data_IF_895658181156
#
_entry.id   IF_895658181156
#
_cell.length_a   1.000
_cell.length_b   1.000
_cell.length_c   1.000
_cell.angle_alpha   90.00
_cell.angle_beta   90.00
_cell.angle_gamma   90.00
#
_symmetry.space_group_name_H-M   'P 1'
#
loop_
_entity.id
_entity.type
_entity.pdbx_description
1 polymer ?
#
# COMPACT_ATOMS: atom_id res chain seq x y z
N UNK A 1 -21.34 9.67 -22.81
CA UNK A 1 -20.78 10.92 -22.13
C UNK A 1 -20.98 11.07 -20.59
N UNK A 2 -22.13 10.67 -20.00
CA UNK A 2 -22.08 10.97 -18.59
C UNK A 2 -20.99 9.93 -17.80
N UNK A 3 -20.82 8.86 -18.10
CA UNK A 3 -19.40 7.91 -17.33
C UNK A 3 -17.92 8.91 -17.89
N UNK A 4 -17.60 9.39 -19.00
CA UNK A 4 -16.57 10.35 -19.10
C UNK A 4 -16.40 11.39 -18.24
N UNK A 5 -17.71 12.34 -18.25
CA UNK A 5 -17.37 13.35 -17.35
C UNK A 5 -17.52 12.69 -15.92
N UNK A 6 -17.99 11.38 -15.45
CA UNK A 6 -17.52 11.34 -13.83
C UNK A 6 -16.01 10.92 -13.72
N UNK A 7 -16.00 10.05 -14.74
CA UNK A 7 -14.19 9.89 -14.72
C UNK A 7 -13.30 11.02 -14.38
N UNK A 8 -13.44 12.24 -15.19
CA UNK A 8 -12.56 13.31 -15.47
C UNK A 8 -12.89 13.70 -14.09
N UNK A 9 -13.95 14.10 -13.72
CA UNK A 9 -14.20 14.74 -12.49
C UNK A 9 -13.67 14.22 -11.43
N UNK A 10 -13.59 12.79 -11.16
CA UNK A 10 -12.65 11.90 -9.98
C UNK A 10 -11.58 12.06 -9.84
N UNK A 11 -10.76 12.39 -11.58
CA UNK A 11 -9.84 12.80 -11.40
C UNK A 11 -8.88 13.95 -10.78
N UNK A 12 -9.77 15.10 -11.23
CA UNK A 12 -9.94 16.21 -10.95
C UNK A 12 -9.60 16.45 -9.22
N UNK A 13 -10.91 15.95 -9.09
CA UNK A 13 -11.28 15.74 -7.25
C UNK A 13 -9.67 15.12 -6.95
N UNK A 14 -9.63 14.18 -7.06
CA UNK A 14 -8.37 13.10 -6.69
C UNK A 14 -7.31 14.35 -6.64
N UNK A 15 -6.75 14.30 -7.60
CA UNK A 15 -5.51 15.09 -7.88
C UNK A 15 -5.50 16.69 -7.14
N UNK A 16 -6.91 17.51 -7.42
CA UNK A 16 -6.77 18.62 -6.29
C UNK A 16 -6.61 18.31 -4.88
N UNK A 17 -7.17 17.47 -4.44
CA UNK A 17 -7.04 16.91 -2.58
C UNK A 17 -6.08 16.63 -2.41
N UNK A 18 -5.41 15.50 -3.50
CA UNK A 18 -3.84 15.29 -3.06
C UNK A 18 -2.95 16.30 -2.83
N UNK A 19 -2.86 16.94 -3.86
CA UNK A 19 -1.81 18.55 -3.69
C UNK A 19 -2.51 18.87 -2.54
N UNK A 20 -3.53 19.65 -1.87
CA UNK A 20 -3.82 20.24 -1.12
C UNK A 20 -3.49 19.38 0.34
N UNK A 21 -3.60 17.88 -0.02
CA UNK A 21 -3.38 17.04 1.44
C UNK A 21 -1.39 17.56 1.49
N UNK A 22 -1.24 17.20 0.43
CA UNK A 22 0.43 17.54 0.38
C UNK A 22 1.15 19.16 1.09
N UNK A 23 0.22 20.19 0.63
CA UNK A 23 0.21 21.24 1.23
C UNK A 23 0.43 21.48 2.62
N UNK A 24 -0.93 21.22 3.24
CA UNK A 24 -1.57 20.82 4.63
C UNK A 24 -0.52 20.21 5.70
N UNK A 25 0.01 18.98 4.70
CA UNK A 25 0.81 18.25 5.50
C UNK A 25 2.04 18.37 5.51
N UNK A 26 2.67 19.45 4.51
CA UNK A 26 4.14 20.26 5.00
C UNK A 26 3.73 21.62 5.89
N UNK A 27 3.05 21.65 5.97
CA UNK A 27 2.45 22.97 7.72
C UNK A 27 2.19 22.19 8.78
N UNK A 28 1.12 21.10 8.91
CA UNK A 28 1.09 20.53 10.14
C UNK A 28 1.90 19.71 10.46
N UNK A 29 1.89 19.40 12.13
CA UNK A 29 2.82 18.44 12.82
C UNK A 29 3.47 19.14 13.91
N UNK A 30 4.35 18.72 14.76
CA UNK A 30 4.87 19.38 16.03
C UNK A 30 5.25 20.66 16.41
N UNK A 31 6.40 20.99 14.75
CA UNK A 31 6.97 22.31 14.60
C UNK A 31 5.82 22.61 13.25
N UNK A 32 4.90 23.53 13.73
CA UNK A 32 3.97 24.52 12.73
C UNK A 32 4.81 25.45 11.65
N UNK A 33 4.75 25.00 10.75
CA UNK A 33 5.04 25.91 9.33
C UNK A 33 4.15 27.02 8.68
N UNK A 34 4.42 27.94 8.35
CA UNK A 34 3.14 28.49 7.52
C UNK A 34 3.20 27.69 6.32
N UNK A 35 1.71 28.59 5.35
CA UNK A 35 1.71 27.65 4.43
C UNK A 35 2.61 28.56 3.45
N UNK A 36 2.88 29.79 3.62
CA UNK A 36 3.78 30.33 2.50
C UNK A 36 5.51 29.51 2.58
N UNK A 37 5.48 29.35 3.79
CA UNK A 37 6.95 28.59 4.10
C UNK A 37 7.31 27.69 3.23
N UNK A 38 6.30 26.50 3.73
CA UNK A 38 6.01 25.03 2.44
C UNK A 38 5.81 25.44 1.61
N UNK A 39 5.35 26.60 0.78
CA UNK A 39 5.36 26.99 -0.90
C UNK A 39 6.55 27.24 -1.33
N UNK A 40 6.74 28.24 -0.29
CA UNK A 40 8.33 28.77 -0.68
C UNK A 40 9.36 27.72 -0.47
N UNK A 41 8.87 26.66 0.55
CA UNK A 41 10.21 25.69 0.56
C UNK A 41 10.09 24.43 -0.66
N UNK A 42 9.00 24.42 -1.53
CA UNK A 42 9.07 23.58 -2.36
C UNK A 42 9.78 24.10 -3.75
N UNK A 43 9.36 26.04 -3.86
CA UNK A 43 9.72 26.50 -5.08
C UNK A 43 10.99 27.06 -4.98
N UNK A 44 11.71 27.51 -3.54
CA UNK A 44 13.04 28.05 -3.73
C UNK A 44 13.92 27.42 -4.19
N UNK A 45 13.94 26.41 -4.49
CA UNK A 45 15.48 25.49 -4.39
C UNK A 45 15.11 25.95 -6.23
N UNK A 46 13.71 25.84 -6.72
CA UNK A 46 13.62 25.87 -8.27
C UNK A 46 14.22 27.31 -8.50
N UNK A 47 14.19 28.24 -7.87
CA UNK A 47 14.72 29.62 -8.06
C UNK A 47 13.49 30.88 -8.08
N UNK A 48 12.41 29.86 -8.07
CA UNK A 48 10.64 30.64 -8.33
C UNK A 48 10.34 31.32 -6.93
N UNK A 49 11.03 31.29 -5.78
CA UNK A 49 10.75 32.02 -4.56
C UNK A 49 11.60 32.23 -3.73
N UNK A 50 11.80 33.25 -2.94
CA UNK A 50 12.90 33.45 -2.15
C UNK A 50 12.58 32.10 -1.13
N UNK A 51 13.89 31.65 -0.21
CA UNK A 51 13.77 30.49 0.65
C UNK A 51 13.37 31.18 2.32
N UNK A 52 12.37 30.61 2.71
CA UNK A 52 11.82 31.03 4.23
C UNK A 52 13.03 31.29 4.89
N UNK A 53 12.71 32.77 5.32
CA UNK A 53 13.60 33.31 6.61
C UNK A 53 14.63 32.60 7.46
N UNK A 54 13.51 31.46 8.27
CA UNK A 54 14.43 30.99 9.10
C UNK A 54 14.75 29.46 8.16
N UNK A 55 16.08 29.08 8.82
CA UNK A 55 16.48 27.83 8.18
C UNK A 55 16.24 26.37 8.40
N UNK A 56 15.60 26.38 9.94
CA UNK A 56 15.24 25.54 10.50
C UNK A 56 14.09 24.41 9.81
N UNK A 57 13.52 25.64 9.23
CA UNK A 57 12.50 25.97 8.43
C UNK A 57 12.42 24.67 7.11
N UNK A 58 13.86 25.40 6.56
CA UNK A 58 14.04 24.22 5.06
C UNK A 58 14.22 22.82 5.36
N UNK A 59 15.37 23.09 6.59
CA UNK A 59 15.53 21.80 6.66
C UNK A 59 14.11 20.79 7.56
N UNK A 60 13.47 21.23 8.29
CA UNK A 60 12.41 20.40 8.70
C UNK A 60 11.99 19.73 7.47
N UNK A 61 11.30 20.79 6.37
CA UNK A 61 10.70 20.71 5.16
C UNK A 61 11.48 19.14 4.16
N UNK A 62 12.35 19.43 4.22
CA UNK A 62 13.30 18.84 3.43
C UNK A 62 13.89 17.48 3.75
N UNK A 63 14.31 17.67 5.40
CA UNK A 63 14.63 16.44 5.78
C UNK A 63 13.84 15.63 6.60
N UNK A 64 12.45 15.71 6.72
CA UNK A 64 12.04 15.33 7.90
C UNK A 64 10.14 14.89 6.80
N UNK A 65 9.49 16.31 6.80
CA UNK A 65 8.12 16.30 5.80
C UNK A 65 7.77 15.93 4.87
N UNK A 66 8.74 16.34 3.46
CA UNK A 66 8.61 16.01 2.06
C UNK A 66 9.60 14.31 1.87
N UNK A 67 10.58 13.55 2.82
CA UNK A 67 10.35 12.17 2.23
C UNK A 67 9.55 11.60 3.13
N UNK A 68 9.12 12.38 4.19
CA UNK A 68 7.44 11.48 4.57
C UNK A 68 6.25 11.16 3.51
N UNK A 69 6.34 12.52 3.05
CA UNK A 69 4.93 12.52 2.18
C UNK A 69 5.17 11.97 1.07
N UNK A 70 6.49 11.92 0.73
CA UNK A 70 6.98 11.38 -0.74
C UNK A 70 6.61 9.65 -0.50
N UNK A 71 7.03 9.02 0.70
CA UNK A 71 6.88 8.05 1.19
C UNK A 71 5.45 7.35 0.91
N UNK A 72 4.91 8.05 1.92
CA UNK A 72 3.30 7.91 2.03
C UNK A 72 2.46 8.08 0.66
N UNK A 73 2.95 8.65 -0.30
CA UNK A 73 2.03 8.57 -1.69
C UNK A 73 2.43 7.26 -2.25
N UNK A 74 4.00 7.47 -2.18
CA UNK A 74 4.31 6.10 -2.95
C UNK A 74 3.82 4.58 -2.25
N UNK A 75 3.88 4.40 -1.14
CA UNK A 75 3.44 3.36 -0.28
C UNK A 75 1.82 3.36 -0.33
N UNK A 76 0.87 4.11 -0.53
CA UNK A 76 -0.28 4.22 -0.83
C UNK A 76 -0.81 4.13 -1.88
N UNK A 77 0.07 4.36 -3.41
CA UNK A 77 -0.14 4.04 -4.92
C UNK A 77 0.38 2.44 -4.90
N UNK A 78 1.05 2.04 -4.52
CA UNK A 78 1.70 0.74 -4.46
C UNK A 78 0.38 -0.51 -3.73
N UNK A 79 -0.20 -0.10 -2.50
CA UNK A 79 -0.96 -0.95 -2.30
C UNK A 79 -2.09 -1.07 -2.81
N UNK A 80 -2.49 0.23 -3.18
CA UNK A 80 -4.06 0.50 -4.09
C UNK A 80 -3.89 -0.06 -5.33
N UNK A 81 -3.17 0.22 -6.31
CA UNK A 81 -2.69 -0.53 -7.47
C UNK A 81 -2.38 -2.00 -6.89
N UNK A 82 -1.44 -2.89 -5.85
CA UNK A 82 -1.73 -4.22 -5.68
C UNK A 82 -2.95 -4.70 -5.48
N UNK A 83 -3.68 -3.88 -4.98
CA UNK A 83 -5.38 -4.23 -4.36
C UNK A 83 -6.06 -4.64 -5.77
N UNK A 84 -6.18 -3.53 -6.88
CA UNK A 84 -6.98 -3.31 -7.75
C UNK A 84 -6.32 -4.65 -8.81
N UNK A 85 -5.15 -4.94 -8.76
CA UNK A 85 -4.76 -6.18 -9.71
C UNK A 85 -5.22 -7.63 -9.12
N UNK A 86 -5.43 -7.93 -7.78
CA UNK A 86 -5.69 -8.67 -6.60
C UNK A 86 -7.11 -8.79 -7.12
N UNK A 87 -8.12 -7.86 -6.76
CA UNK A 87 -9.54 -7.94 -7.11
C UNK A 87 -10.00 -8.28 -8.03
N UNK A 88 -9.44 -8.16 -9.28
CA UNK A 88 -9.43 -8.05 -10.82
C UNK A 88 -8.98 -9.87 -11.08
N UNK A 89 -7.94 -10.10 -11.03
CA UNK A 89 -7.76 -11.66 -11.18
C UNK A 89 -8.18 -12.74 -10.52
N UNK A 90 -8.48 -12.17 -8.97
CA UNK A 90 -9.62 -12.98 -8.49
C UNK A 90 -11.14 -12.66 -8.65
N UNK A 91 -11.68 -11.69 -9.56
CA UNK A 91 -12.89 -11.25 -10.00
C UNK A 91 -13.65 -11.05 -8.29
N UNK A 92 -12.96 -10.81 -7.64
CA UNK A 92 -13.52 -10.80 -5.91
C UNK A 92 -13.76 -9.14 -5.45
N UNK A 93 -13.90 -7.99 -5.10
CA UNK A 93 -13.63 -7.20 -4.76
C UNK A 93 -13.08 -6.92 -3.29
N UNK A 94 -13.23 -8.11 -2.52
CA UNK A 94 -13.09 -8.33 -0.93
C UNK A 94 -11.36 -8.94 -1.10
N UNK A 95 -10.92 -9.53 -2.57
CA UNK A 95 -9.55 -9.49 -2.09
C UNK A 95 -8.53 -8.69 -2.26
N UNK A 96 -7.51 -8.58 -1.68
CA UNK A 96 -6.45 -7.91 -0.70
C UNK A 96 -5.20 -8.71 -0.82
N UNK A 97 -3.79 -7.71 -0.64
CA UNK A 97 -2.79 -8.45 -1.05
C UNK A 97 -2.10 -9.18 -0.09
N UNK A 98 -3.13 -8.62 1.37
CA UNK A 98 -2.43 -9.26 2.73
C UNK A 98 -2.61 -10.56 2.60
N UNK A 99 -3.70 -11.19 2.01
CA UNK A 99 -4.16 -12.68 1.88
C UNK A 99 -2.93 -13.68 1.11
N UNK A 100 -2.30 -13.02 0.33
CA UNK A 100 -0.72 -13.93 -0.42
C UNK A 100 0.33 -14.05 0.95
N UNK A 101 0.04 -13.62 2.12
CA UNK A 101 0.89 -13.66 3.03
C UNK A 101 2.14 -12.50 2.54
N UNK A 102 1.92 -11.70 1.75
CA UNK A 102 3.09 -10.63 1.85
C UNK A 102 3.09 -10.00 3.64
N UNK A 103 2.62 -9.66 4.04
CA UNK A 103 2.58 -8.76 5.03
C UNK A 103 3.16 -9.76 6.39
N UNK A 104 2.41 -10.55 6.30
CA UNK A 104 3.02 -11.78 7.26
C UNK A 104 4.51 -12.34 7.01
N UNK A 105 5.10 -12.66 5.62
CA UNK A 105 6.35 -12.91 5.72
C UNK A 105 7.18 -11.62 5.70
N UNK A 106 7.07 -10.47 5.93
CA UNK A 106 7.67 -9.05 5.43
C UNK A 106 7.88 -9.25 7.52
N UNK A 107 6.84 -9.03 7.83
CA UNK A 107 6.99 -9.18 9.55
C UNK A 107 7.99 -9.99 10.07
N UNK A 108 8.14 -11.38 9.74
CA UNK A 108 8.76 -11.91 9.67
C UNK A 108 10.46 -11.55 9.53
N UNK A 109 10.56 -11.26 8.49
CA UNK A 109 11.94 -11.01 7.80
C UNK A 109 12.41 -10.10 8.97
N UNK A 110 11.40 -8.73 8.87
CA UNK A 110 11.36 -7.74 9.54
C UNK A 110 12.09 -7.41 11.13
N UNK A 111 11.67 -8.52 11.44
CA UNK A 111 11.61 -9.10 13.02
C UNK A 111 12.91 -9.79 13.45
N UNK A 112 13.03 -11.00 12.75
CA UNK A 112 14.43 -11.19 12.89
C UNK A 112 15.77 -10.26 12.63
N UNK A 113 15.74 -9.41 11.62
CA UNK A 113 16.50 -7.89 11.15
C UNK A 113 16.70 -7.46 12.25
N UNK A 114 15.53 -7.12 12.94
CA UNK A 114 15.64 -6.42 14.12
C UNK A 114 16.32 -7.00 15.55
N UNK A 115 16.55 -8.59 15.73
CA UNK A 115 16.53 -9.34 16.42
C UNK A 115 18.43 -9.28 16.57
N UNK A 116 18.25 -10.13 14.82
CA UNK A 116 20.05 -10.27 14.44
C UNK A 116 20.87 -9.47 14.12
N UNK A 117 20.50 -8.45 13.20
CA UNK A 117 20.89 -7.75 12.63
C UNK A 117 20.49 -6.03 12.28
N UNK A 118 20.17 -5.76 13.51
CA UNK A 118 19.66 -4.46 13.40
C UNK A 118 20.38 -3.35 12.94
N UNK A 119 21.98 -3.18 12.58
CA UNK A 119 22.59 -2.29 12.00
C UNK A 119 22.90 -2.91 10.28
N UNK A 120 22.36 -3.59 10.21
CA UNK A 120 22.87 -4.33 8.80
C UNK A 120 22.49 -3.33 7.72
N UNK A 121 23.82 -3.29 6.61
CA UNK A 121 23.11 -2.61 5.75
C UNK A 121 22.66 -1.00 5.33
N UNK A 122 23.52 -0.41 6.78
CA UNK A 122 23.28 1.07 6.98
C UNK A 122 21.93 1.25 7.01
N UNK A 123 21.50 0.66 7.66
CA UNK A 123 19.41 1.09 7.79
C UNK A 123 18.93 0.32 6.36
N UNK A 124 19.47 -0.58 5.68
CA UNK A 124 18.62 -1.07 4.79
C UNK A 124 18.27 -2.71 5.08
N UNK A 125 19.02 -3.03 5.91
CA UNK A 125 18.70 -4.51 6.62
C UNK A 125 17.56 -5.30 6.95
N UNK A 126 16.41 -3.90 7.68
CA UNK A 126 15.25 -4.58 7.94
C UNK A 126 14.45 -4.37 6.68
N UNK A 127 14.12 -3.11 5.88
CA UNK A 127 13.50 -3.30 5.05
C UNK A 127 14.06 -4.83 3.53
N UNK A 128 15.12 -5.06 3.36
CA UNK A 128 15.66 -5.86 2.65
C UNK A 128 14.87 -7.26 3.31
N UNK A 129 15.23 -7.84 4.67
CA UNK A 129 15.05 -8.31 5.16
C UNK A 129 13.19 -8.82 4.93
N UNK A 130 12.92 -8.11 5.16
CA UNK A 130 10.95 -7.89 5.39
C UNK A 130 10.63 -7.65 3.76
N UNK A 131 11.12 -7.10 2.54
CA UNK A 131 11.00 -7.42 1.06
C UNK A 131 11.41 -8.61 0.73
N UNK A 132 12.47 -9.54 1.16
CA UNK A 132 12.65 -10.79 0.57
C UNK A 132 11.50 -11.95 0.94
N UNK A 133 11.70 -11.64 2.41
CA UNK A 133 10.69 -12.64 3.24
C UNK A 133 9.00 -12.47 2.74
N UNK A 134 8.95 -11.29 2.70
CA UNK A 134 7.34 -11.01 2.30
C UNK A 134 6.90 -11.80 1.12
N UNK A 135 8.15 -11.35 -0.28
CA UNK A 135 8.14 -12.01 -1.58
C UNK A 135 8.06 -13.24 -1.46
N UNK A 136 9.08 -13.67 -0.51
CA UNK A 136 9.16 -15.34 -0.15
C UNK A 136 7.62 -16.01 -0.32
N UNK A 137 7.44 -15.07 0.87
CA UNK A 137 5.97 -15.85 1.45
C UNK A 137 4.62 -15.98 0.43
N UNK A 138 4.70 -14.65 -0.26
CA UNK A 138 3.64 -14.73 -1.80
C UNK A 138 3.84 -15.95 -2.47
N UNK A 139 4.93 -16.02 -2.96
CA UNK A 139 5.48 -17.38 -3.38
C UNK A 139 5.13 -18.39 -3.28
N UNK A 140 5.28 -18.95 -1.86
CA UNK A 140 5.07 -20.13 -0.64
C UNK A 140 3.44 -20.42 -1.12
N UNK A 141 3.02 -19.44 -0.57
CA UNK A 141 1.34 -19.51 -0.70
C UNK A 141 1.16 -19.88 -1.85
N UNK A 142 1.16 -18.54 -3.17
CA UNK A 142 0.41 -19.30 -4.08
C UNK A 142 0.98 -20.45 -4.66
N UNK A 143 2.65 -21.19 -4.51
CA UNK A 143 2.92 -22.39 -5.20
C UNK A 143 2.22 -23.62 -4.63
N UNK A 144 1.82 -22.76 -3.04
CA UNK A 144 1.13 -24.31 -2.28
C UNK A 144 -0.29 -24.41 -2.27
N UNK A 145 -1.20 -23.38 -2.90
CA UNK A 145 -2.27 -23.15 -3.16
C UNK A 145 -2.79 -23.74 -4.56
N UNK A 146 -1.73 -24.14 -5.21
CA UNK A 146 -1.87 -25.04 -6.67
C UNK A 146 -2.44 -25.99 -6.74
N UNK A 147 -3.61 -26.37 -6.99
CA UNK A 147 -3.37 -27.91 -7.84
C UNK A 147 -3.91 -28.56 -8.90
N UNK A 148 -3.57 -29.32 -9.36
CA UNK A 148 -3.60 -29.61 -11.49
C UNK A 148 -3.61 -28.14 -12.06
N UNK A 149 -2.35 -27.29 -11.75
CA UNK A 149 -1.73 -26.50 -12.71
C UNK A 149 -2.69 -25.06 -12.02
N UNK A 150 -4.23 -25.34 -11.60
CA UNK A 150 -4.87 -24.01 -10.82
C UNK A 150 -4.68 -23.62 -9.56
N UNK A 151 -5.00 -22.01 -9.35
CA UNK A 151 -4.66 -21.70 -7.87
C UNK A 151 -6.38 -21.39 -7.96
N UNK A 152 -7.03 -21.96 -6.96
CA UNK A 152 -8.33 -21.67 -6.56
C UNK A 152 -8.40 -20.70 -5.42
N UNK A 153 -9.23 -19.45 -5.59
CA UNK A 153 -9.57 -18.92 -4.82
C UNK A 153 -9.71 -19.40 -2.92
N UNK A 154 -10.36 -20.53 -2.72
CA UNK A 154 -10.94 -21.07 -1.28
C UNK A 154 -8.89 -21.34 -0.71
N UNK A 155 -8.40 -22.44 -1.79
CA UNK A 155 -7.38 -22.75 -1.53
C UNK A 155 -6.46 -21.74 -0.74
N UNK A 156 -6.26 -20.71 -2.25
CA UNK A 156 -5.07 -19.66 -1.45
C UNK A 156 -5.73 -18.88 -0.26
N UNK A 157 -6.53 -18.77 -0.27
CA UNK A 157 -6.93 -18.57 1.13
C UNK A 157 -7.06 -19.47 2.55
N UNK A 158 -7.02 -20.51 2.39
CA UNK A 158 -6.87 -21.26 3.66
C UNK A 158 -5.26 -21.68 3.54
N UNK A 159 -4.03 -21.66 2.71
CA UNK A 159 -3.18 -21.61 2.45
C UNK A 159 -2.33 -20.66 3.07
N UNK A 160 -3.24 -19.21 3.06
CA UNK A 160 -2.78 -17.78 3.36
C UNK A 160 -3.02 -17.94 4.91
N UNK A 161 -3.85 -18.67 5.46
CA UNK A 161 -4.29 -18.35 6.84
C UNK A 161 -3.14 -19.08 7.52
N UNK A 162 -2.97 -20.38 6.93
CA UNK A 162 -1.78 -21.54 6.98
C UNK A 162 -0.62 -20.58 7.44
N UNK A 163 0.03 -19.91 6.16
CA UNK A 163 1.34 -19.47 6.00
C UNK A 163 1.15 -17.88 7.28
N UNK A 164 0.40 -17.47 7.41
CA UNK A 164 0.16 -16.45 8.29
C UNK A 164 0.12 -16.69 9.92
N UNK A 165 -0.35 -17.83 10.07
CA UNK A 165 -0.33 -18.65 11.65
C UNK A 165 1.36 -18.76 11.75
N UNK A 166 1.40 -19.49 10.78
CA UNK A 166 3.37 -20.13 10.84
C UNK A 166 4.34 -18.59 10.99
N UNK A 167 4.08 -17.99 10.30
CA UNK A 167 4.77 -16.13 10.38
C UNK A 167 4.40 -15.78 11.57
N UNK A 168 3.20 -15.89 11.87
CA UNK A 168 2.60 -15.57 13.77
C UNK A 168 3.57 -16.11 14.59
N UNK A 169 4.22 -17.29 14.54
CA UNK A 169 4.60 -17.99 15.73
C UNK A 169 6.38 -17.36 15.38
N UNK A 170 6.55 -17.23 14.22
CA UNK A 170 8.32 -16.87 14.24
C UNK A 170 8.21 -15.43 14.59
N UNK A 171 7.70 -14.55 14.52
CA UNK A 171 7.84 -13.40 14.64
C UNK A 171 7.41 -13.15 16.09
N UNK A 172 6.54 -14.00 16.60
CA UNK A 172 6.21 -14.18 18.71
C UNK A 172 7.38 -14.73 18.91
N UNK A 173 7.95 -15.20 18.49
CA UNK A 173 9.15 -16.20 19.06
C UNK A 173 10.58 -15.33 18.85
N UNK A 174 11.14 -14.54 17.76
CA UNK A 174 11.26 -13.51 17.43
C UNK A 174 11.52 -12.53 18.48
N UNK A 175 10.11 -11.73 19.11
CA UNK A 175 9.67 -10.90 19.73
C UNK A 175 10.52 -11.80 21.15
N UNK A 176 9.87 -12.95 21.98
CA UNK A 176 10.44 -13.65 22.80
C UNK A 176 11.94 -13.25 23.54
N UNK A 177 12.73 -13.87 22.04
CA UNK A 177 14.08 -13.66 22.30
C UNK A 177 14.66 -12.25 22.23
N UNK A 178 14.11 -10.59 21.76
CA UNK A 178 14.55 -9.82 21.63
C UNK A 178 14.77 -8.96 22.68
N UNK A 179 15.15 -8.40 23.27
CA UNK A 179 15.78 -7.40 24.03
C UNK A 179 14.33 -6.14 23.76
N UNK A 180 14.44 -5.41 24.79
CA UNK A 180 13.17 -4.55 24.93
C UNK A 180 13.35 -3.39 24.15
N UNK A 181 13.99 -2.82 23.44
CA UNK A 181 13.91 -1.80 22.80
C UNK A 181 14.28 -2.38 21.32
N UNK A 182 14.54 -3.84 20.91
CA UNK A 182 14.21 -4.16 19.61
C UNK A 182 12.63 -4.64 19.77
N UNK A 183 12.47 -5.58 21.19
CA UNK A 183 10.67 -5.76 21.01
C UNK A 183 9.40 -4.48 20.34
N UNK A 184 9.78 -3.42 20.94
CA UNK A 184 9.27 -2.01 20.95
C UNK A 184 9.47 -1.61 19.50
N UNK A 185 10.54 -1.94 18.78
CA UNK A 185 10.80 -1.74 17.79
C UNK A 185 9.70 -3.02 16.32
N UNK A 186 9.65 -4.07 17.04
CA UNK A 186 9.13 -4.96 16.39
C UNK A 186 7.47 -4.85 16.72
N UNK A 187 7.15 -4.32 17.49
CA UNK A 187 5.55 -4.17 17.82
C UNK A 187 5.28 -3.07 17.15
N UNK A 188 6.47 -1.50 16.83
CA UNK A 188 5.59 -0.69 16.45
C UNK A 188 5.72 -0.88 15.07
N UNK A 189 6.72 -1.24 14.40
CA UNK A 189 7.03 -1.75 12.82
C UNK A 189 5.88 -2.82 12.51
N UNK A 190 4.97 -3.58 12.81
CA UNK A 190 3.76 -4.13 12.66
C UNK A 190 2.81 -3.33 12.87
N UNK A 191 2.31 -2.16 13.23
CA UNK A 191 1.60 -1.34 13.45
C UNK A 191 2.10 -0.27 12.55
N UNK A 192 2.78 -0.12 11.35
CA UNK A 192 2.67 0.34 10.36
C UNK A 192 2.82 2.05 10.43
N UNK A 193 4.24 2.73 9.98
CA UNK A 193 4.28 4.29 10.18
C UNK A 193 5.51 4.59 8.96
N UNK A 194 5.29 6.07 8.82
CA UNK A 194 6.30 6.85 7.88
C UNK A 194 7.47 7.83 8.44
N UNK A 195 7.25 7.52 10.33
CA UNK A 195 8.29 8.15 10.83
C UNK A 195 9.72 8.26 10.35
N UNK A 196 9.93 7.26 9.88
CA UNK A 196 11.52 6.91 9.57
C UNK A 196 12.22 7.41 7.94
N UNK A 197 10.93 7.41 7.86
CA UNK A 197 10.90 8.15 6.05
C UNK A 197 12.43 9.10 5.99
N UNK A 198 12.96 8.65 4.78
CA UNK A 198 14.36 9.47 4.26
C UNK A 198 14.21 9.23 2.46
N UNK A 199 14.78 10.44 2.08
CA UNK A 199 14.24 10.96 0.30
C UNK A 199 15.21 9.43 -0.24
N UNK A 200 16.24 8.14 0.80
CA UNK A 200 16.75 7.31 -0.03
C UNK A 200 15.13 6.21 -0.16
N UNK A 201 14.67 6.32 0.90
CA UNK A 201 13.88 5.02 1.04
C UNK A 201 12.37 5.16 0.37
N UNK A 202 12.68 7.05 -0.08
CA UNK A 202 11.32 7.41 -1.11
C UNK A 202 11.44 7.14 -2.45
N UNK A 203 12.80 7.03 -2.99
CA UNK A 203 13.67 6.68 -4.03
C UNK A 203 13.50 5.38 -4.04
N UNK A 204 13.33 4.45 -3.37
CA UNK A 204 13.83 2.92 -3.63
C UNK A 204 12.17 2.92 -4.20
N UNK A 205 11.22 2.74 -2.74
CA UNK A 205 9.64 2.73 -3.04
C UNK A 205 9.06 2.72 -4.35
N UNK A 206 9.52 4.40 -4.73
CA UNK A 206 9.16 4.85 -5.87
C UNK A 206 9.22 4.31 -6.88
N UNK A 207 11.13 3.91 -7.07
CA UNK A 207 11.03 3.11 -8.11
C UNK A 207 10.52 1.90 -8.60
N UNK A 208 10.18 1.12 -7.39
CA UNK A 208 8.84 -0.28 -7.54
C UNK A 208 8.06 0.04 -7.89
N UNK A 209 7.37 0.93 -7.41
CA UNK A 209 5.95 1.71 -7.54
C UNK A 209 5.83 1.91 -8.66
N UNK A 210 6.68 2.46 -9.11
CA UNK A 210 6.35 3.02 -10.77
C UNK A 210 6.92 1.92 -11.88
N UNK A 211 7.36 0.68 -11.96
CA UNK A 211 7.88 -0.28 -12.46
C UNK A 211 6.76 -0.73 -12.48
N UNK A 212 5.90 -1.34 -10.95
CA UNK A 212 4.95 -2.49 -11.08
C UNK A 212 3.79 -1.38 -11.35
N UNK A 213 3.24 -0.01 -11.34
CA UNK A 213 2.16 0.71 -11.84
C UNK A 213 2.26 0.21 -13.75
N UNK A 214 3.67 0.65 -14.00
CA UNK A 214 3.50 0.52 -15.67
C UNK A 214 3.38 -0.76 -16.08
N UNK A 215 3.93 -1.95 -15.62
CA UNK A 215 3.12 -3.10 -15.19
C UNK A 215 1.68 -3.42 -15.05
N UNK A 216 0.90 -3.10 -14.22
CA UNK A 216 -0.22 -3.09 -13.69
C UNK A 216 -1.26 -2.51 -14.93
N UNK A 217 -0.94 -1.32 -15.42
CA UNK A 217 -1.38 -0.60 -16.64
C UNK A 217 -0.91 -1.15 -17.90
N UNK A 218 -0.12 -1.78 -18.39
CA UNK A 218 0.00 -2.87 -19.36
C UNK A 218 -0.90 -4.18 -19.22
N UNK A 219 -1.16 -5.18 -18.14
CA UNK A 219 -2.15 -6.00 -18.25
C UNK A 219 -3.37 -5.43 -18.22
N UNK A 220 -3.73 -4.20 -18.23
CA UNK A 220 -4.78 -3.87 -17.50
C UNK A 220 -6.06 -4.26 -18.35
N UNK A 221 -6.01 -4.61 -19.76
CA UNK A 221 -6.73 -4.75 -20.73
C UNK A 221 -7.43 -6.33 -20.53
N UNK A 222 -6.25 -7.01 -20.40
CA UNK A 222 -6.38 -8.20 -20.21
C UNK A 222 -6.99 -8.97 -18.78
N UNK A 223 -6.75 -8.33 -17.74
CA UNK A 223 -7.63 -8.17 -16.20
C UNK A 223 -9.28 -7.87 -16.53
N UNK A 224 -9.21 -6.71 -17.81
CA UNK A 224 -11.00 -6.35 -18.05
C UNK A 224 -11.95 -7.57 -18.75
N UNK A 225 -10.68 -8.43 -19.58
CA UNK A 225 -11.25 -9.25 -19.91
C UNK A 225 -11.86 -11.03 -19.52
N UNK A 226 -10.21 -10.92 -18.28
CA UNK A 226 -10.24 -12.01 -17.61
C UNK A 226 -11.69 -11.65 -16.53
N UNK A 227 -12.42 -11.13 -16.54
CA UNK A 227 -13.25 -10.72 -15.90
C UNK A 227 -14.96 -11.19 -16.09
N UNK A 228 -14.61 -11.28 -17.63
CA UNK A 228 -15.69 -11.60 -18.09
C UNK A 228 -16.03 -13.56 -18.44
N UNK A 229 -14.36 -14.03 -17.62
CA UNK A 229 -14.83 -15.21 -17.09
C UNK A 229 -13.38 -16.09 -18.16
N UNK A 230 -12.50 -17.32 -17.14
CA UNK A 230 -11.14 -17.57 -17.98
C UNK A 230 -11.51 -18.17 -19.52
N UNK A 231 -12.74 -18.53 -19.95
CA UNK A 231 -12.91 -19.32 -20.99
C UNK A 231 -12.94 -18.02 -22.14
N UNK A 232 -13.88 -17.31 -21.71
CA UNK A 232 -13.62 -16.43 -22.86
C UNK A 232 -12.45 -15.48 -23.08
N UNK A 233 -11.63 -15.67 -21.72
CA UNK A 233 -10.48 -14.96 -22.18
C UNK A 233 -9.49 -15.33 -22.52
N UNK A 234 -9.26 -16.83 -22.77
CA UNK A 234 -8.50 -18.08 -23.84
C UNK A 234 -8.94 -18.05 -24.89
N UNK A 235 -10.40 -17.72 -25.16
CA UNK A 235 -10.78 -17.38 -26.62
C UNK A 235 -10.31 -16.61 -27.44
N UNK A 236 -9.74 -15.25 -26.80
CA UNK A 236 -9.40 -13.83 -27.30
C UNK A 236 -7.56 -14.61 -27.44
N UNK A 237 -7.29 -15.69 -26.91
CA UNK A 237 -5.85 -15.44 -26.98
C UNK A 237 -5.27 -15.33 -25.99
N UNK A 238 -5.91 -14.76 -24.55
CA UNK A 238 -4.55 -14.73 -23.23
C UNK A 238 -4.76 -15.94 -22.79
N UNK A 239 -3.28 -16.48 -22.48
CA UNK A 239 -2.56 -16.74 -21.12
C UNK A 239 -2.98 -16.90 -19.99
N UNK A 240 -4.50 -17.42 -19.26
CA UNK A 240 -5.21 -16.64 -18.18
C UNK A 240 -4.13 -16.86 -17.00
N UNK A 241 -3.35 -18.08 -17.24
CA UNK A 241 -2.31 -18.58 -16.27
C UNK A 241 -1.15 -18.01 -15.86
N UNK A 242 -0.35 -17.36 -17.17
CA UNK A 242 0.47 -16.63 -17.17
C UNK A 242 0.24 -15.39 -17.03
N UNK A 243 -1.05 -14.58 -17.28
CA UNK A 243 -1.57 -13.57 -16.23
C UNK A 243 -1.83 -13.42 -15.03
N UNK A 244 -2.08 -14.58 -14.56
CA UNK A 244 -2.72 -15.35 -13.11
C UNK A 244 -1.39 -15.00 -12.30
N UNK A 245 0.17 -15.68 -12.65
CA UNK A 245 1.45 -15.53 -11.72
C UNK A 245 1.90 -13.67 -12.04
N UNK A 246 1.95 -13.34 -13.81
CA UNK A 246 2.21 -12.12 -13.78
C UNK A 246 1.70 -10.85 -12.49
N UNK A 247 0.42 -11.22 -12.41
CA UNK A 247 -0.30 -10.12 -11.75
C UNK A 247 -0.35 -10.40 -10.50
N UNK A 248 -0.06 -11.87 -9.72
CA UNK A 248 -0.09 -12.26 -8.00
C UNK A 248 1.68 -11.64 -8.16
N UNK A 249 2.81 -11.85 -9.01
CA UNK A 249 4.07 -11.52 -8.45
C UNK A 249 4.18 -9.57 -8.73
N UNK A 250 3.40 -8.88 -9.78
CA UNK A 250 3.08 -7.31 -9.21
C UNK A 250 2.54 -7.37 -8.38
N UNK A 251 1.46 -8.16 -7.90
CA UNK A 251 0.85 -7.45 -6.24
C UNK A 251 1.91 -7.83 -5.49
N UNK A 252 2.29 -8.42 -5.39
CA UNK A 252 3.63 -9.67 -4.60
C UNK A 252 4.78 -8.13 -3.88
N UNK A 253 4.99 -7.63 -5.51
CA UNK A 253 6.52 -7.11 -5.47
C UNK A 253 5.88 -5.68 -4.90
N UNK A 254 4.61 -4.62 -5.37
CA UNK A 254 4.06 -4.06 -4.99
C UNK A 254 3.63 -3.89 -3.43
N UNK A 255 3.44 -4.54 -2.61
CA UNK A 255 3.10 -4.60 -1.67
C UNK A 255 4.15 -4.81 -0.89
N UNK A 256 5.02 -5.91 -0.85
CA UNK A 256 6.64 -6.16 -0.46
C UNK A 256 7.58 -4.88 -0.38
N UNK A 257 7.10 -3.73 -1.43
CA UNK A 257 7.96 -2.82 -1.20
C UNK A 257 7.50 -1.65 -0.62
N UNK A 258 5.71 -1.48 -0.15
CA UNK A 258 4.81 -0.91 0.66
C UNK A 258 5.68 -1.17 2.20
N UNK A 259 5.09 -2.27 2.32
CA UNK A 259 5.25 -2.89 3.41
C UNK A 259 6.86 -2.67 4.04
N UNK A 260 7.95 -3.35 3.52
CA UNK A 260 8.68 -3.27 3.81
C UNK A 260 9.33 -2.00 4.56
N UNK A 261 9.22 -0.78 3.79
CA UNK A 261 9.74 0.60 4.40
C UNK A 261 8.49 0.86 5.47
N UNK A 262 7.17 1.01 5.09
CA UNK A 262 6.20 1.65 5.54
C UNK A 262 5.63 0.68 7.22
N UNK A 263 6.06 -0.89 7.01
CA UNK A 263 5.54 -1.78 7.52
C UNK A 263 4.16 -2.18 7.19
N UNK A 264 3.34 -2.66 8.01
CA UNK A 264 1.60 -3.44 8.03
C UNK A 264 1.00 -2.48 7.78
N UNK A 265 0.27 -2.12 6.68
CA UNK A 265 -0.92 -1.47 6.73
C UNK A 265 -1.89 -1.92 5.59
N UNK A 266 -3.06 -2.33 6.36
CA UNK A 266 -3.96 -2.92 6.02
C UNK A 266 -5.34 -2.52 5.09
N UNK A 267 -5.98 -2.45 4.48
CA UNK A 267 -7.64 -2.19 3.89
C UNK A 267 -7.16 -1.40 2.57
N UNK A 268 -6.06 -0.63 2.79
CA UNK A 268 -5.93 0.70 1.40
C UNK A 268 -5.89 0.00 -0.09
N UNK A 269 -5.20 -1.52 -0.21
CA UNK A 269 -5.78 -2.00 -1.25
C UNK A 269 -6.86 -2.49 -1.82
N UNK A 270 -7.81 -2.67 -0.37
CA UNK A 270 -9.37 -3.64 -0.48
C UNK A 270 -10.37 -2.41 -0.41
N UNK A 271 -10.04 -0.98 0.11
CA UNK A 271 -11.11 0.00 -0.15
C UNK A 271 -11.27 0.99 -1.47
N UNK A 272 -9.78 1.12 -1.49
CA UNK A 272 -9.82 2.07 -2.52
C UNK A 272 -10.10 1.94 -3.79
N UNK A 273 -9.78 1.06 -4.45
CA UNK A 273 -10.06 0.12 -5.90
C UNK A 273 -11.73 -0.32 -5.58
N UNK A 274 -11.93 -0.91 -4.27
CA UNK A 274 -13.50 -0.90 -4.17
C UNK A 274 -14.75 0.18 -4.63
N UNK A 275 -14.10 1.14 -3.61
CA UNK A 275 -14.90 2.50 -3.58
C UNK A 275 -14.79 3.30 -4.94
N UNK A 276 -13.68 3.06 -5.77
CA UNK A 276 -13.79 3.97 -7.00
C UNK A 276 -14.32 3.41 -8.31
N UNK A 277 -14.07 2.10 -7.96
CA UNK A 277 -14.70 0.91 -8.85
C UNK A 277 -16.78 1.57 -9.19
N UNK A 278 -17.28 1.23 -7.85
CA UNK A 278 -18.65 1.85 -7.55
C UNK A 278 -18.75 3.65 -8.38
N UNK A 279 -17.61 4.49 -8.39
CA UNK A 279 -17.91 5.61 -9.24
C UNK A 279 -17.45 5.59 -10.71
N UNK A 280 -16.12 5.22 -10.56
CA UNK A 280 -15.72 5.33 -12.40
C UNK A 280 -16.43 4.04 -13.33
N UNK A 281 -16.58 2.90 -12.52
CA UNK A 281 -16.92 1.64 -13.42
C UNK A 281 -15.49 0.67 -13.26
N UNK A 282 -15.83 -0.36 -13.41
CA UNK A 282 -15.18 -1.53 -13.17
C UNK A 282 -13.86 -1.70 -14.21
N UNK A 283 -13.69 -0.90 -15.35
CA UNK A 283 -12.64 -0.52 -16.28
C UNK A 283 -11.19 -0.50 -15.74
N UNK A 284 -9.99 -1.54 -15.59
CA UNK A 284 -8.67 -1.80 -15.09
C UNK A 284 -8.02 0.10 -15.89
N UNK A 285 -7.92 -0.18 -17.31
CA UNK A 285 -7.68 1.00 -17.87
C UNK A 285 -7.97 2.40 -16.92
N UNK A 286 -8.89 2.72 -16.56
CA UNK A 286 -8.64 3.72 -16.00
C UNK A 286 -8.99 3.56 -14.02
N UNK A 287 -9.78 2.33 -13.77
CA UNK A 287 -9.32 2.19 -12.19
C UNK A 287 -7.93 1.93 -11.74
N UNK A 288 -6.99 1.68 -12.18
CA UNK A 288 -5.78 1.41 -11.45
C UNK A 288 -4.87 2.93 -11.53
N UNK A 289 -4.92 3.70 -12.37
CA UNK A 289 -4.38 5.27 -12.24
C UNK A 289 -5.34 5.78 -10.95
N UNK A 290 -6.79 5.57 -11.01
CA UNK A 290 -7.30 6.14 -10.04
C UNK A 290 -7.12 5.63 -8.85
N UNK A 291 -7.12 4.40 -8.52
CA UNK A 291 -6.81 3.96 -7.43
C UNK A 291 -5.11 4.08 -7.10
N UNK A 292 -3.96 4.50 -7.91
CA UNK A 292 -2.87 4.84 -7.50
C UNK A 292 -3.07 6.44 -7.20
N UNK A 293 -3.73 6.90 -7.34
CA UNK A 293 -4.44 8.62 -6.61
C UNK A 293 -4.88 8.45 -5.49
N UNK A 294 -5.95 8.04 -5.27
CA UNK A 294 -6.96 7.48 -4.34
C UNK A 294 -6.46 6.67 -3.12
N UNK A 295 -5.21 5.50 -2.97
CA UNK A 295 -3.79 5.07 -2.71
C UNK A 295 -3.28 6.46 -1.45
N UNK A 296 -2.92 6.92 -2.47
CA UNK A 296 -1.51 7.97 -2.15
C UNK A 296 -2.84 9.29 -1.48
N UNK A 297 -3.74 9.41 -2.09
CA UNK A 297 -4.81 10.43 -1.09
C UNK A 297 -4.90 9.55 0.28
N UNK A 298 -5.50 8.78 0.67
CA UNK A 298 -5.91 8.23 1.51
C UNK A 298 -4.43 7.48 2.51
N UNK A 299 -3.53 7.12 2.42
CA UNK A 299 -2.06 7.02 3.07
C UNK A 299 -1.62 8.69 3.89
N UNK A 300 -1.33 9.74 2.32
CA UNK A 300 -1.64 11.34 3.11
C UNK A 300 -2.35 12.00 3.89
N UNK A 301 -3.89 11.32 3.63
CA UNK A 301 -4.48 11.76 4.95
C UNK A 301 -4.20 11.11 6.52
N UNK A 302 -4.16 9.83 6.37
CA UNK A 302 -4.15 8.96 7.53
C UNK A 302 -2.62 9.67 8.35
N UNK A 303 -1.50 9.66 7.94
CA UNK A 303 0.11 10.24 8.32
C UNK A 303 -0.29 11.32 8.56
N UNK A 304 -1.27 12.06 7.82
CA UNK A 304 -1.59 13.61 8.31
C UNK A 304 -2.56 13.82 9.87
N UNK A 305 -2.91 12.78 9.61
CA UNK A 305 -3.88 12.73 10.93
C UNK A 305 -3.22 12.13 12.07
N UNK A 306 -2.93 10.85 11.65
CA UNK A 306 -1.68 10.26 12.59
C UNK A 306 -1.29 11.08 13.64
N UNK A 307 -0.15 11.99 13.14
CA UNK A 307 0.62 12.88 13.11
C UNK A 307 0.24 14.42 14.18
N UNK A 308 -1.27 14.53 14.18
CA UNK A 308 -2.06 15.52 14.54
C UNK A 308 -2.99 15.48 15.35
N UNK A 309 -3.24 14.02 15.85
CA UNK A 309 -4.54 13.69 16.80
C UNK A 309 -3.98 13.57 18.00
N UNK A 310 -2.69 13.29 18.16
CA UNK A 310 -2.21 12.82 19.87
C UNK A 310 -1.04 14.41 19.97
N UNK A 311 -1.09 15.11 20.44
CA UNK A 311 -0.04 16.04 21.06
C UNK A 311 1.48 15.17 21.47
N UNK A 312 1.89 15.44 20.80
CA UNK A 312 3.73 15.28 21.12
C UNK A 312 4.15 13.17 21.08
N UNK A 313 2.83 12.65 20.52
CA UNK A 313 2.89 11.33 19.84
C UNK A 313 2.83 11.13 18.44
N UNK A 314 3.45 10.29 18.08
CA UNK A 314 3.14 9.94 16.60
C UNK A 314 2.43 8.45 16.42
N UNK A 315 0.94 8.59 16.57
CA UNK A 315 0.21 7.35 16.30
C UNK A 315 0.74 6.64 14.72
N UNK A 316 1.06 5.27 15.04
CA UNK A 316 1.03 4.22 13.82
C UNK A 316 -0.19 4.34 13.02
N UNK A 317 0.21 4.54 11.89
CA UNK A 317 -0.70 4.63 10.50
C UNK A 317 -1.98 3.73 10.76
N UNK A 318 -1.01 2.39 10.55
CA UNK A 318 -1.87 1.05 10.69
C UNK A 318 -3.06 0.81 11.31
N UNK A 319 -2.82 1.47 12.47
CA UNK A 319 -4.24 1.51 13.53
C UNK A 319 -5.23 2.79 12.75
N UNK A 320 -4.88 3.60 12.22
CA UNK A 320 -6.31 4.67 11.85
C UNK A 320 -6.63 3.43 10.89
N UNK A 321 -5.77 2.99 9.65
CA UNK A 321 -6.38 2.44 8.68
C UNK A 321 -7.43 0.93 8.96
N UNK A 322 -6.96 0.90 9.94
CA UNK A 322 -7.85 -0.32 10.48
C UNK A 322 -9.20 0.28 11.18
N UNK A 323 -9.16 1.25 12.17
CA UNK A 323 -10.24 2.32 12.36
C UNK A 323 -11.13 2.76 11.36
N UNK A 324 -10.65 2.77 10.61
CA UNK A 324 -11.92 3.25 9.20
C UNK A 324 -12.09 2.37 8.35
N UNK A 325 -11.24 1.10 8.02
CA UNK A 325 -10.52 0.17 6.92
C UNK A 325 -11.98 -1.04 7.41
N UNK A 326 -11.88 -1.69 9.03
CA UNK A 326 -12.32 -2.82 9.69
C UNK A 326 -14.38 -2.54 9.26
N UNK A 327 -14.71 -1.12 9.81
CA UNK A 327 -16.22 -0.99 10.01
C UNK A 327 -16.22 -0.59 8.41
N UNK A 328 -15.44 0.07 7.40
CA UNK A 328 -16.08 -0.16 6.20
C UNK A 328 -16.37 -1.24 5.91
N UNK A 329 -15.24 -2.35 6.01
CA UNK A 329 -15.21 -3.47 5.30
C UNK A 329 -16.51 -4.25 5.69
N UNK A 330 -16.83 -4.68 7.04
CA UNK A 330 -17.64 -5.14 7.59
C UNK A 330 -19.20 -4.58 6.69
N UNK A 331 -19.48 -2.74 6.60
CA UNK A 331 -20.58 -2.59 6.09
C UNK A 331 -20.78 -3.03 4.62
N UNK A 332 -19.53 -3.40 3.95
CA UNK A 332 -19.65 -3.70 2.44
C UNK A 332 -20.27 -4.84 2.33
N UNK A 333 -19.30 -6.03 3.50
CA UNK A 333 -19.83 -7.58 3.79
C UNK A 333 -21.16 -7.56 3.76
N UNK A 334 -21.52 -7.02 4.68
CA UNK A 334 -23.52 -6.95 4.89
C UNK A 334 -24.37 -6.29 3.60
N UNK A 335 -23.80 -5.60 3.49
CA UNK A 335 -24.53 -5.14 1.52
C UNK A 335 -24.74 -6.26 0.85
N UNK A 336 -23.37 -6.78 0.58
CA UNK A 336 -23.64 -7.84 -0.32
C UNK A 336 -24.29 -8.80 -0.05
N UNK A 337 -24.42 -9.27 1.65
CA UNK A 337 -24.85 -10.91 1.75
C UNK A 337 -26.26 -10.32 1.32
N UNK A 338 -26.98 -8.98 1.95
CA UNK A 338 -28.06 -9.05 1.44
C UNK A 338 -28.86 -9.42 -0.14
N UNK A 339 -27.55 -8.77 -0.70
CA UNK A 339 -28.22 -8.68 -2.72
C UNK A 339 -27.79 -9.91 -2.88
N UNK A 340 -26.99 -10.75 -2.34
CA UNK A 340 -27.26 -12.51 -3.10
C UNK A 340 -28.26 -13.46 -2.00
N UNK A 341 -29.11 -12.75 -1.27
CA UNK A 341 -30.35 -13.33 -0.90
C UNK A 341 -31.40 -12.98 -2.00
N UNK A 342 -31.46 -11.90 -2.17
CA UNK A 342 -32.41 -11.47 -3.45
C UNK A 342 -32.75 -11.72 -4.78
N UNK A 343 -31.48 -12.13 -5.79
CA UNK A 343 -31.40 -12.95 -6.42
C UNK A 343 -31.35 -14.94 -6.59
#
# INVERSE_FOLDING_TARGET
MARHHKRVSTYIFLILSLILTIIISGAMGQYTISLRDVIAGIFSPLGLMEAPHDPTVMSVLWSIRFPRIALGIMVGAALAVAGTVMQSVFSNPLAEPGIIGVSSGASVGASLAIVFAPQALAGFGVPLSAFVSGTAAAFLVYGASRSRGKAEVISLVLTGIAVTAVCGAITSFATYLAPTTSRDQIVFWQMGSLAGASWAHAGTVAAVTILGVIGAIAIAKQLDTLALGEKAAGHVGINVNGLRICSIALSALLSAAAVSYAGVIGFVGLIVPHLLRLVIGPSNRYLIPASMLGGALLISLSDLVARTILPFADLPIGIFTALVGGPTFFILLRRGMHLAKKG
#
